data_IF_448800834543
#
_entry.id   IF_448800834543
#
_cell.length_a   1.000
_cell.length_b   1.000
_cell.length_c   1.000
_cell.angle_alpha   90.00
_cell.angle_beta   90.00
_cell.angle_gamma   90.00
#
_symmetry.space_group_name_H-M   'P 1'
#
loop_
_entity.id
_entity.type
_entity.pdbx_description
1 polymer ?
#
# COMPACT_ATOMS: atom_id res chain seq x y z
N UNK A 1 57.21 62.43 37.86
CA UNK A 1 55.79 62.50 38.73
C UNK A 1 55.14 61.14 38.72
N UNK A 2 55.31 60.22 39.06
CA UNK A 2 54.16 60.07 40.17
C UNK A 2 53.21 59.82 39.54
N UNK A 3 51.82 58.46 39.45
CA UNK A 3 51.66 57.39 40.32
C UNK A 3 51.61 56.12 39.70
N UNK A 4 51.57 54.84 40.19
CA UNK A 4 50.93 53.77 39.64
C UNK A 4 49.83 52.81 39.62
N UNK A 5 48.92 51.75 40.46
CA UNK A 5 48.88 50.72 38.91
C UNK A 5 47.46 50.25 39.25
N UNK A 6 47.56 49.07 38.18
CA UNK A 6 46.70 47.99 38.66
C UNK A 6 45.72 46.79 37.53
N UNK A 7 46.38 45.52 37.56
CA UNK A 7 45.79 44.62 37.20
C UNK A 7 44.23 44.23 37.51
N UNK A 8 43.56 43.69 36.62
CA UNK A 8 43.19 42.01 36.73
C UNK A 8 42.34 41.65 35.77
N UNK A 9 42.20 40.70 34.81
CA UNK A 9 41.28 40.17 33.55
C UNK A 9 40.73 39.61 34.68
N UNK A 10 39.30 39.66 34.10
CA UNK A 10 38.21 38.98 34.91
C UNK A 10 39.05 36.98 34.85
N UNK A 11 38.39 36.45 35.78
CA UNK A 11 38.15 34.59 35.50
C UNK A 11 36.95 34.31 34.34
N UNK A 12 37.24 33.43 33.50
CA UNK A 12 36.08 32.66 33.16
C UNK A 12 35.34 31.98 33.97
N UNK A 13 34.18 32.68 34.17
CA UNK A 13 32.80 31.48 34.31
C UNK A 13 32.90 30.62 33.31
N UNK A 14 33.07 29.11 33.94
CA UNK A 14 32.42 28.00 33.10
C UNK A 14 30.88 27.99 33.43
N UNK A 15 30.00 28.25 32.90
CA UNK A 15 28.80 28.45 32.68
C UNK A 15 29.02 26.49 32.46
N UNK A 16 28.59 25.48 32.90
CA UNK A 16 28.51 23.71 33.05
C UNK A 16 27.24 24.39 32.14
N UNK A 17 27.13 24.13 31.08
CA UNK A 17 25.96 23.27 30.02
C UNK A 17 25.69 21.92 30.78
N UNK A 18 24.28 22.28 31.55
CA UNK A 18 24.16 20.53 31.73
C UNK A 18 23.50 20.19 30.61
N UNK A 19 24.02 19.32 29.80
CA UNK A 19 23.37 19.06 28.48
C UNK A 19 22.06 17.94 29.45
N UNK A 20 21.13 18.54 29.63
CA UNK A 20 20.06 17.51 29.68
C UNK A 20 19.54 16.38 28.42
N UNK A 21 20.43 15.14 28.28
CA UNK A 21 20.41 14.12 27.53
C UNK A 21 18.75 14.01 27.54
N UNK A 22 17.90 13.95 26.31
CA UNK A 22 17.07 13.72 26.71
C UNK A 22 16.63 12.17 26.89
N UNK A 23 16.67 12.03 27.96
CA UNK A 23 15.74 10.54 28.47
C UNK A 23 15.20 9.96 27.13
N UNK A 24 16.03 8.59 26.87
CA UNK A 24 15.65 7.99 26.20
C UNK A 24 14.26 7.07 26.53
N UNK A 25 13.14 7.46 26.03
CA UNK A 25 11.75 6.92 26.67
C UNK A 25 11.81 5.83 25.53
N UNK A 26 12.32 4.64 26.27
CA UNK A 26 12.02 3.49 25.66
C UNK A 26 10.56 3.04 25.23
N UNK A 27 10.10 2.47 24.95
CA UNK A 27 8.57 2.40 25.04
C UNK A 27 7.75 1.42 25.97
N UNK A 28 7.00 2.29 26.64
CA UNK A 28 5.87 2.04 27.83
C UNK A 28 5.22 1.05 27.56
N UNK A 29 5.78 -0.59 27.76
CA UNK A 29 4.78 -1.66 27.16
C UNK A 29 4.50 -2.17 28.82
N UNK A 30 2.95 -2.77 28.82
CA UNK A 30 2.45 -3.26 30.05
C UNK A 30 2.93 -4.91 30.11
N UNK A 31 3.45 -5.09 31.03
CA UNK A 31 3.93 -6.64 30.90
C UNK A 31 2.93 -7.60 30.86
N UNK A 32 1.69 -7.50 30.95
CA UNK A 32 0.93 -8.17 30.74
C UNK A 32 0.61 -8.34 28.97
N UNK A 33 0.29 -6.76 28.35
CA UNK A 33 0.35 -7.14 26.85
C UNK A 33 1.69 -7.60 26.22
N UNK A 34 2.73 -7.82 27.16
CA UNK A 34 4.52 -7.90 26.25
C UNK A 34 3.79 -9.54 26.35
N UNK A 35 3.12 -10.56 27.55
CA UNK A 35 3.15 -11.84 27.44
C UNK A 35 2.15 -12.42 26.50
N UNK A 36 0.85 -11.26 26.40
CA UNK A 36 0.03 -11.76 25.05
C UNK A 36 0.56 -11.34 23.80
N UNK A 37 1.30 -10.51 22.93
CA UNK A 37 1.94 -10.49 22.23
C UNK A 37 3.16 -11.54 21.90
N UNK A 38 3.84 -11.47 22.55
CA UNK A 38 4.85 -13.02 23.08
C UNK A 38 4.18 -13.99 23.05
N UNK A 39 3.51 -14.65 23.09
CA UNK A 39 2.43 -15.68 22.84
C UNK A 39 1.84 -15.70 21.52
N UNK A 40 1.27 -14.61 21.31
CA UNK A 40 0.71 -14.86 19.61
C UNK A 40 1.67 -14.98 18.70
N UNK A 41 2.80 -14.34 19.01
CA UNK A 41 3.73 -14.22 18.00
C UNK A 41 4.74 -15.31 17.61
N UNK A 42 4.82 -16.65 19.15
CA UNK A 42 5.34 -17.61 19.04
C UNK A 42 4.54 -18.76 18.66
N UNK A 43 3.23 -18.41 18.92
CA UNK A 43 2.10 -19.54 18.19
C UNK A 43 1.98 -19.27 16.66
N UNK A 44 2.26 -17.91 16.24
CA UNK A 44 2.17 -17.50 14.68
C UNK A 44 3.60 -18.04 13.98
N UNK A 45 4.76 -17.69 14.76
CA UNK A 45 5.68 -17.83 14.37
C UNK A 45 6.71 -19.76 14.45
N UNK A 46 6.08 -20.46 15.09
CA UNK A 46 6.09 -22.06 15.13
C UNK A 46 5.19 -22.43 14.21
N UNK A 47 4.00 -22.08 14.22
CA UNK A 47 3.46 -22.78 12.60
C UNK A 47 3.99 -23.03 11.19
N UNK A 48 3.52 -23.95 10.53
CA UNK A 48 3.80 -24.49 9.54
C UNK A 48 3.46 -23.95 8.47
N UNK A 49 2.37 -24.04 8.58
CA UNK A 49 0.94 -23.37 7.92
C UNK A 49 -0.20 -22.45 9.19
N UNK A 50 -0.75 -21.34 8.10
CA UNK A 50 -2.18 -20.71 8.64
C UNK A 50 -3.00 -20.27 7.72
N UNK A 51 -4.38 -20.43 7.74
CA UNK A 51 -5.14 -19.79 7.00
C UNK A 51 -5.97 -19.02 7.58
N UNK A 52 -6.48 -17.50 7.46
CA UNK A 52 -7.49 -16.64 7.96
C UNK A 52 -8.17 -15.80 7.08
N UNK A 53 -9.60 -15.48 7.36
CA UNK A 53 -10.30 -14.50 6.69
C UNK A 53 -10.60 -13.31 7.17
N UNK A 54 -9.98 -12.47 6.85
CA UNK A 54 -10.05 -10.74 6.96
C UNK A 54 -11.39 -9.96 6.68
N UNK A 55 -12.27 -9.36 7.38
CA UNK A 55 -13.41 -8.31 7.06
C UNK A 55 -12.76 -7.50 7.71
N UNK A 56 -12.74 -6.00 6.45
CA UNK A 56 -11.89 -4.66 6.64
C UNK A 56 -13.44 -4.32 5.84
N UNK A 57 -13.71 -2.81 7.31
CA UNK A 57 -14.94 -2.18 6.96
C UNK A 57 -14.71 -0.73 7.60
N UNK A 58 -14.92 0.27 6.42
CA UNK A 58 -14.71 1.38 6.70
C UNK A 58 -16.01 1.79 6.27
N UNK A 59 -16.88 2.90 7.44
CA UNK A 59 -18.39 3.04 7.47
C UNK A 59 -17.83 4.79 7.77
N UNK A 60 -18.14 5.63 6.69
CA UNK A 60 -17.98 7.26 6.67
C UNK A 60 -19.51 8.05 6.42
N UNK A 61 -19.23 8.89 8.07
CA UNK A 61 -20.69 9.72 7.44
C UNK A 61 -20.49 11.28 7.47
N UNK A 62 -21.11 11.88 6.66
CA UNK A 62 -21.06 13.33 6.90
C UNK A 62 -22.78 13.79 6.52
N UNK A 63 -23.27 14.83 6.89
CA UNK A 63 -24.37 15.95 6.43
C UNK A 63 -25.26 15.18 6.05
N UNK A 64 -25.52 13.82 6.68
CA UNK A 64 -26.67 12.75 6.37
C UNK A 64 -26.50 12.33 5.30
N UNK A 65 -25.15 12.01 4.61
CA UNK A 65 -24.57 11.07 3.44
C UNK A 65 -23.81 9.84 4.46
N UNK A 66 -23.97 8.70 4.22
CA UNK A 66 -23.48 7.61 4.50
C UNK A 66 -22.58 6.83 3.31
N UNK A 67 -21.51 6.08 3.88
CA UNK A 67 -21.01 5.85 2.87
C UNK A 67 -20.32 4.62 3.41
N UNK A 68 -20.92 3.19 3.32
CA UNK A 68 -20.00 1.85 4.26
C UNK A 68 -19.24 0.98 2.63
N UNK A 69 -17.95 0.85 2.93
CA UNK A 69 -17.59 -0.35 2.43
C UNK A 69 -17.18 -1.29 3.44
N UNK A 70 -16.96 -2.53 2.27
CA UNK A 70 -16.30 -3.56 3.03
C UNK A 70 -15.69 -4.19 1.86
N UNK A 71 -15.12 -5.16 2.38
CA UNK A 71 -13.63 -5.42 1.77
C UNK A 71 -13.08 -7.08 2.90
N UNK A 72 -12.95 -7.63 1.93
CA UNK A 72 -12.88 -9.16 2.34
C UNK A 72 -11.13 -9.82 1.65
N UNK A 73 -10.55 -10.23 2.83
CA UNK A 73 -9.25 -10.68 2.38
C UNK A 73 -9.35 -12.33 2.46
N UNK A 74 -8.41 -13.01 1.86
CA UNK A 74 -7.96 -14.43 2.40
C UNK A 74 -6.46 -14.14 2.53
N UNK A 75 -5.86 -14.44 3.29
CA UNK A 75 -4.52 -14.73 3.75
C UNK A 75 -4.18 -16.16 4.42
N UNK A 76 -2.89 -16.73 3.44
CA UNK A 76 -2.82 -17.58 3.60
C UNK A 76 -0.99 -18.11 3.68
N UNK A 77 -0.48 -18.85 4.29
CA UNK A 77 0.98 -19.44 4.19
C UNK A 77 1.18 -20.32 4.74
N UNK A 78 2.12 -21.04 4.12
CA UNK A 78 2.42 -22.38 4.12
C UNK A 78 4.43 -22.56 3.86
N UNK A 79 4.84 -22.59 4.99
CA UNK A 79 6.43 -22.39 5.11
C UNK A 79 6.92 -23.56 4.37
N UNK A 80 8.53 -23.34 3.20
CA UNK A 80 9.09 -22.00 3.49
C UNK A 80 8.67 -20.48 2.41
N UNK A 81 7.69 -21.11 1.62
CA UNK A 81 7.41 -19.82 0.50
C UNK A 81 6.10 -20.06 -0.16
N UNK A 82 5.11 -20.91 0.23
CA UNK A 82 4.04 -20.99 -0.29
C UNK A 82 2.83 -19.72 0.17
N UNK A 83 2.38 -18.84 -0.18
CA UNK A 83 1.23 -18.25 0.61
C UNK A 83 0.12 -17.21 -0.65
N UNK A 84 -0.56 -16.67 -0.06
CA UNK A 84 -1.86 -16.29 -0.84
C UNK A 84 -2.00 -14.94 0.68
N UNK A 85 -2.29 -13.83 -0.99
CA UNK A 85 -3.45 -12.63 -0.10
C UNK A 85 -3.87 -12.62 -1.63
N UNK A 86 -5.56 -12.66 -1.34
CA UNK A 86 -6.55 -12.05 -2.11
C UNK A 86 -7.70 -11.47 -1.14
N UNK A 87 -7.56 -10.22 -2.41
CA UNK A 87 -8.46 -9.04 -1.79
C UNK A 87 -9.69 -9.01 -2.80
N UNK A 88 -10.69 -9.13 -2.21
CA UNK A 88 -11.60 -8.65 -2.77
C UNK A 88 -13.17 -7.77 -2.09
N UNK A 89 -14.24 -7.24 -2.70
CA UNK A 89 -15.15 -6.66 -2.16
C UNK A 89 -15.46 -5.48 -2.36
N UNK A 90 -15.43 -4.20 -2.01
CA UNK A 90 -15.43 -2.86 -2.51
C UNK A 90 -13.60 -2.01 -2.59
N UNK A 91 -12.72 -3.02 -2.51
CA UNK A 91 -11.54 -2.92 -3.14
C UNK A 91 -11.09 -3.57 -4.48
N UNK A 92 -10.25 -2.88 -5.14
CA UNK A 92 -9.84 -3.77 -6.30
C UNK A 92 -9.75 -5.03 -6.03
N UNK A 93 -10.09 -5.95 -7.17
CA UNK A 93 -9.30 -7.20 -6.98
C UNK A 93 -8.08 -7.77 -6.57
N UNK A 94 -7.23 -8.00 -6.14
CA UNK A 94 -5.72 -7.87 -5.73
C UNK A 94 -5.08 -9.65 -5.63
N UNK A 95 -4.42 -10.22 -6.05
CA UNK A 95 -4.47 -11.65 -5.95
C UNK A 95 -3.05 -11.57 -5.97
N UNK A 96 -1.94 -12.18 -5.09
CA UNK A 96 -0.59 -11.66 -4.96
C UNK A 96 -0.50 -13.69 -4.35
N UNK A 97 -0.08 -14.43 -5.19
CA UNK A 97 0.34 -15.60 -4.22
C UNK A 97 1.64 -16.76 -4.93
N UNK A 98 1.81 -17.37 -3.84
CA UNK A 98 2.97 -18.17 -4.29
C UNK A 98 2.64 -19.81 -4.08
N UNK A 99 3.11 -20.19 -5.36
CA UNK A 99 2.24 -21.60 -5.27
C UNK A 99 3.72 -22.88 -4.87
N UNK A 100 4.74 -21.73 -4.10
CA UNK A 100 6.47 -22.46 -3.68
C UNK A 100 7.43 -22.48 -4.96
N UNK A 101 7.15 -22.29 -6.10
CA UNK A 101 7.59 -22.59 -7.57
C UNK A 101 7.41 -21.10 -8.35
N UNK A 102 6.36 -20.71 -8.45
CA UNK A 102 5.90 -19.23 -9.41
C UNK A 102 5.16 -18.29 -8.17
N UNK A 103 5.70 -16.75 -8.37
CA UNK A 103 5.33 -15.60 -7.83
C UNK A 103 4.46 -15.15 -8.87
N UNK A 104 2.91 -15.21 -8.81
CA UNK A 104 1.67 -14.85 -9.46
C UNK A 104 1.22 -13.40 -8.80
N UNK A 105 1.07 -12.29 -9.18
CA UNK A 105 0.75 -10.77 -8.84
C UNK A 105 -0.25 -10.27 -10.24
N UNK A 106 -1.71 -10.14 -9.15
CA UNK A 106 -2.57 -10.14 -10.35
C UNK A 106 -3.13 -9.12 -9.71
N UNK A 107 -3.67 -7.63 -10.32
CA UNK A 107 -4.39 -6.43 -10.00
C UNK A 107 -5.16 -6.12 -10.56
N UNK A 108 -6.58 -5.92 -10.37
CA UNK A 108 -7.74 -5.47 -11.25
C UNK A 108 -7.59 -4.37 -11.66
N UNK A 109 -7.13 -3.41 -10.92
CA UNK A 109 -7.42 -2.04 -11.48
C UNK A 109 -6.16 -1.97 -12.67
N UNK A 110 -5.01 -2.62 -12.76
CA UNK A 110 -4.68 -2.34 -13.85
C UNK A 110 -4.82 -3.33 -15.12
N UNK A 111 -5.52 -4.39 -14.52
CA UNK A 111 -6.20 -6.17 -15.78
C UNK A 111 -5.32 -6.57 -16.01
N UNK A 112 -4.17 -6.74 -15.20
CA UNK A 112 -2.40 -7.30 -15.49
C UNK A 112 -2.05 -8.24 -14.74
N UNK A 113 -1.27 -9.51 -15.54
CA UNK A 113 -0.98 -9.89 -13.95
C UNK A 113 0.57 -10.23 -14.43
N UNK A 114 1.51 -10.65 -13.69
CA UNK A 114 2.79 -10.52 -13.67
C UNK A 114 3.14 -11.94 -12.78
N UNK A 115 4.20 -13.02 -13.42
CA UNK A 115 4.41 -13.72 -12.95
C UNK A 115 6.56 -14.05 -12.69
N UNK A 116 6.35 -14.17 -11.51
CA UNK A 116 8.15 -13.45 -11.22
C UNK A 116 8.48 -14.96 -10.40
N UNK A 117 10.17 -15.21 -10.51
CA UNK A 117 10.28 -16.06 -9.51
C UNK A 117 10.60 -15.96 -8.03
N UNK A 118 9.82 -17.22 -7.78
CA UNK A 118 9.33 -17.52 -5.67
C UNK A 118 10.43 -16.52 -5.14
N UNK A 119 9.95 -15.98 -4.36
CA UNK A 119 11.12 -15.76 -2.94
C UNK A 119 11.92 -17.08 -2.21
N UNK A 120 13.11 -16.97 -1.44
CA UNK A 120 13.46 -18.30 -1.18
C UNK A 120 12.93 -18.62 0.20
N UNK A 121 12.56 -17.67 0.76
CA UNK A 121 11.29 -17.54 2.01
C UNK A 121 11.01 -16.05 2.20
N UNK A 122 10.38 -15.98 3.67
CA UNK A 122 9.30 -15.16 3.86
C UNK A 122 10.53 -13.74 4.33
N UNK A 123 11.29 -14.41 4.59
CA UNK A 123 12.61 -13.09 4.95
C UNK A 123 12.86 -12.33 4.21
N UNK A 124 13.27 -12.97 2.86
CA UNK A 124 13.66 -12.43 1.48
C UNK A 124 12.20 -11.62 0.82
N UNK A 125 11.43 -12.02 1.24
CA UNK A 125 10.16 -10.50 0.60
C UNK A 125 10.44 -9.27 1.51
N UNK A 126 10.66 -9.24 2.63
CA UNK A 126 11.04 -7.95 3.61
C UNK A 126 11.49 -7.05 2.39
N UNK A 127 10.73 -6.04 2.52
CA UNK A 127 10.95 -4.64 1.28
C UNK A 127 10.56 -4.54 0.21
N UNK A 128 10.09 -5.86 -0.77
CA UNK A 128 10.33 -5.99 -1.70
C UNK A 128 8.82 -5.11 -2.53
N UNK A 129 8.42 -5.53 -3.81
CA UNK A 129 7.20 -4.63 -4.25
C UNK A 129 5.97 -5.70 -3.52
N UNK A 130 6.01 -6.35 -3.49
CA UNK A 130 5.48 -7.51 -3.25
C UNK A 130 4.68 -7.06 -2.41
N UNK A 131 6.05 -7.11 -0.61
CA UNK A 131 5.43 -6.54 1.10
C UNK A 131 5.09 -5.23 1.12
N UNK A 132 5.39 -4.25 -0.06
CA UNK A 132 4.92 -3.02 -0.35
C UNK A 132 3.55 -3.02 -0.72
N UNK A 133 3.21 -4.01 -1.82
CA UNK A 133 1.44 -3.72 -1.94
C UNK A 133 0.99 -4.50 -1.02
N UNK A 134 1.06 -5.87 -0.44
CA UNK A 134 0.36 -6.07 0.63
C UNK A 134 0.21 -5.09 1.83
N UNK A 135 1.97 -4.57 2.14
CA UNK A 135 1.59 -3.34 3.62
C UNK A 135 0.79 -2.49 2.81
N UNK A 136 0.44 -1.90 1.79
CA UNK A 136 -0.65 -0.76 1.56
C UNK A 136 -1.87 -1.55 1.66
N UNK A 137 -2.50 -2.83 2.27
CA UNK A 137 -3.28 -2.95 2.85
C UNK A 137 -2.87 -2.87 4.89
N UNK A 138 -4.07 -2.03 5.04
CA UNK A 138 -3.79 -2.09 6.59
C UNK A 138 -3.56 -3.27 7.29
N UNK A 139 -2.76 -3.81 8.52
CA UNK A 139 -3.22 -4.69 9.25
C UNK A 139 -2.83 -6.22 8.79
N UNK A 140 -1.83 -6.44 7.50
CA UNK A 140 -2.19 -7.64 6.80
C UNK A 140 -0.33 -7.98 6.58
N UNK A 141 0.39 -7.01 6.96
CA UNK A 141 1.85 -7.27 6.46
C UNK A 141 2.18 -7.98 7.80
N UNK A 142 1.76 -8.23 9.17
CA UNK A 142 2.62 -9.06 9.99
C UNK A 142 2.31 -10.62 9.66
N UNK A 143 1.41 -11.09 9.11
CA UNK A 143 0.93 -12.45 8.60
C UNK A 143 1.65 -13.06 7.43
N UNK A 144 3.09 -11.81 6.80
CA UNK A 144 3.80 -12.10 5.92
C UNK A 144 5.16 -12.36 6.56
N UNK A 145 5.72 -12.27 7.77
CA UNK A 145 6.75 -11.99 8.30
C UNK A 145 7.59 -12.82 9.26
N UNK A 146 8.94 -12.80 9.51
CA UNK A 146 9.17 -13.99 10.76
C UNK A 146 8.98 -12.99 11.78
N UNK A 147 8.95 -11.79 12.26
CA UNK A 147 8.53 -11.37 13.53
C UNK A 147 7.14 -10.67 13.38
N UNK A 148 6.45 -11.46 13.93
CA UNK A 148 4.76 -11.46 13.99
C UNK A 148 4.27 -10.39 14.60
N UNK A 149 5.10 -10.07 15.86
CA UNK A 149 5.40 -9.12 16.83
C UNK A 149 5.45 -7.31 16.02
N UNK A 150 6.83 -7.26 16.08
CA UNK A 150 7.35 -5.93 15.44
C UNK A 150 6.46 -5.79 14.28
N UNK A 151 5.98 -6.88 13.30
CA UNK A 151 4.98 -6.19 12.25
C UNK A 151 3.76 -6.18 12.55
N UNK A 152 3.37 -6.08 13.32
CA UNK A 152 1.84 -5.82 13.93
C UNK A 152 1.64 -4.95 14.96
N UNK A 153 2.61 -4.66 15.79
CA UNK A 153 2.69 -3.25 17.31
C UNK A 153 3.95 -2.08 15.85
N UNK A 154 4.69 -2.70 15.69
CA UNK A 154 5.86 -1.84 14.63
C UNK A 154 6.19 -0.86 15.50
N UNK A 155 6.49 0.61 15.41
CA UNK A 155 6.72 1.77 16.55
C UNK A 155 6.28 2.21 17.44
N UNK A 156 5.50 1.20 18.32
CA UNK A 156 5.02 1.34 19.84
C UNK A 156 5.29 2.22 20.44
N UNK A 157 5.30 3.29 21.04
CA UNK A 157 5.38 3.82 22.10
C UNK A 157 4.85 3.68 23.25
N UNK A 158 3.32 3.29 23.18
CA UNK A 158 3.22 2.42 24.40
C UNK A 158 1.89 1.12 24.18
N UNK A 159 1.97 0.36 24.81
CA UNK A 159 1.05 -1.26 24.84
C UNK A 159 0.51 -0.48 26.14
N UNK A 160 -0.82 -0.49 26.12
CA UNK A 160 -1.83 -0.46 27.29
C UNK A 160 -2.42 -1.89 27.72
N UNK A 161 -2.57 -2.62 28.59
CA UNK A 161 -3.69 -3.78 28.72
C UNK A 161 -4.85 -3.21 29.20
N UNK A 162 -6.21 -3.81 28.68
CA UNK A 162 -7.29 -3.51 29.35
C UNK A 162 -8.11 -4.40 29.99
N UNK A 163 -7.77 -6.04 29.54
CA UNK A 163 -7.96 -6.98 30.40
C UNK A 163 -9.10 -7.90 29.48
N UNK A 164 -10.18 -9.05 29.68
CA UNK A 164 -10.57 -9.96 28.75
C UNK A 164 -11.74 -8.90 28.41
N UNK A 165 -11.86 -8.77 26.96
CA UNK A 165 -13.26 -8.28 26.37
C UNK A 165 -13.78 -9.86 25.38
N UNK A 166 -14.91 -9.97 25.36
CA UNK A 166 -15.73 -10.75 24.21
C UNK A 166 -16.10 -10.21 23.16
N UNK A 167 -15.22 -10.36 21.99
CA UNK A 167 -15.18 -10.48 20.26
C UNK A 167 -16.18 -10.80 19.88
N UNK A 168 -17.48 -10.76 19.52
CA UNK A 168 -17.99 -11.23 18.34
C UNK A 168 -18.15 -13.51 18.74
N UNK A 169 -18.30 -13.76 19.87
CA UNK A 169 -18.28 -14.43 20.70
C UNK A 169 -17.18 -14.96 21.03
N UNK A 170 -15.92 -14.39 20.93
CA UNK A 170 -14.92 -15.58 21.62
C UNK A 170 -14.06 -14.14 22.14
N UNK A 171 -13.30 -15.06 23.93
CA UNK A 171 -12.58 -14.13 24.68
C UNK A 171 -11.68 -13.62 23.95
N UNK A 172 -11.48 -12.30 23.95
CA UNK A 172 -9.91 -11.58 24.08
C UNK A 172 -9.34 -10.95 24.88
N UNK A 173 -7.72 -11.36 24.80
CA UNK A 173 -7.15 -10.08 25.15
C UNK A 173 -7.24 -8.62 24.80
N UNK A 174 -7.78 -7.76 25.00
CA UNK A 174 -7.73 -6.55 24.39
C UNK A 174 -6.85 -5.47 25.74
N UNK A 175 -6.11 -4.85 23.93
CA UNK A 175 -4.83 -4.20 24.11
C UNK A 175 -4.39 -3.34 23.57
N UNK A 176 -4.32 -2.21 24.19
CA UNK A 176 -4.51 -0.98 22.92
C UNK A 176 -2.97 0.04 22.50
N UNK A 177 -2.51 0.21 21.43
CA UNK A 177 -1.56 0.05 20.50
C UNK A 177 -1.10 1.64 20.66
N UNK A 178 -0.21 2.80 21.29
CA UNK A 178 0.26 4.00 20.64
C UNK A 178 1.18 4.25 20.62
N UNK A 179 1.61 5.03 18.87
CA UNK A 179 2.65 5.17 18.24
C UNK A 179 2.44 6.70 17.50
N UNK A 180 3.88 6.82 16.66
CA UNK A 180 3.43 8.03 16.07
C UNK A 180 2.73 7.77 14.94
N UNK A 181 1.36 8.39 14.97
CA UNK A 181 0.41 8.54 13.94
C UNK A 181 -0.97 7.85 14.55
N UNK A 182 -1.95 7.06 13.97
CA UNK A 182 -3.13 6.28 14.49
C UNK A 182 -2.76 5.53 15.55
N UNK A 183 -2.97 5.27 16.56
CA UNK A 183 -3.08 4.40 17.30
C UNK A 183 -4.36 3.09 17.36
N UNK A 184 -4.31 2.19 17.99
CA UNK A 184 -5.03 1.30 17.36
C UNK A 184 -5.65 0.56 18.74
N UNK A 185 -7.28 -0.30 18.87
CA UNK A 185 -7.68 -1.09 19.51
C UNK A 185 -7.01 -2.71 18.78
N UNK A 186 -6.58 -3.58 19.89
CA UNK A 186 -6.17 -4.95 19.32
C UNK A 186 -6.47 -5.85 20.32
N UNK A 187 -7.19 -6.88 19.60
CA UNK A 187 -7.91 -8.18 20.32
C UNK A 187 -7.10 -9.56 19.67
N UNK A 188 -6.67 -10.56 20.80
CA UNK A 188 -6.04 -11.23 20.88
C UNK A 188 -6.56 -12.45 21.73
N UNK A 189 -7.04 -13.39 20.42
CA UNK A 189 -8.31 -14.77 21.17
C UNK A 189 -7.32 -15.15 22.39
N UNK A 190 -7.99 -15.39 23.45
CA UNK A 190 -7.67 -16.24 24.62
C UNK A 190 -7.18 -17.95 24.70
N UNK A 191 -6.60 -18.13 25.34
CA UNK A 191 -6.48 -19.50 25.54
C UNK A 191 -4.92 -20.17 24.43
N UNK A 192 -5.57 -21.11 24.12
CA UNK A 192 -4.34 -22.36 23.24
C UNK A 192 -4.26 -22.11 21.53
N UNK A 193 -4.68 -21.07 21.49
CA UNK A 193 -4.71 -20.17 20.12
C UNK A 193 -4.75 -18.94 20.11
N UNK A 194 -3.49 -18.16 20.75
CA UNK A 194 -3.38 -16.43 20.88
C UNK A 194 -3.33 -15.86 19.54
N UNK A 195 -4.12 -16.14 18.49
CA UNK A 195 -4.64 -15.29 17.08
C UNK A 195 -5.06 -13.92 17.44
N UNK A 196 -4.89 -12.86 16.34
CA UNK A 196 -5.11 -12.32 16.38
C UNK A 196 -7.08 -12.27 16.05
N UNK A 197 -8.26 -11.69 16.88
CA UNK A 197 -9.69 -11.48 16.05
C UNK A 197 -10.30 -10.42 16.04
N UNK A 198 -9.32 -9.34 16.15
CA UNK A 198 -10.22 -7.81 15.44
C UNK A 198 -8.84 -6.51 15.85
N UNK A 199 -8.76 -6.03 14.68
CA UNK A 199 -8.32 -4.62 14.90
C UNK A 199 -9.03 -3.12 14.61
N UNK A 200 -8.78 -2.30 15.73
CA UNK A 200 -9.88 -1.09 15.53
C UNK A 200 -9.00 -0.04 15.83
N UNK A 201 -9.17 0.83 14.16
CA UNK A 201 -8.08 2.32 14.30
C UNK A 201 -8.35 3.13 14.84
N UNK A 202 -7.71 3.99 15.81
CA UNK A 202 -8.18 5.18 16.12
C UNK A 202 -8.18 6.47 14.82
N UNK A 203 -9.42 6.83 14.08
CA UNK A 203 -9.52 7.48 13.35
C UNK A 203 -9.39 9.09 13.24
N UNK A 204 -9.78 9.34 14.51
CA UNK A 204 -9.76 11.25 14.77
C UNK A 204 -8.76 11.75 13.95
N UNK A 205 -7.61 11.45 13.88
CA UNK A 205 -6.52 12.30 13.01
C UNK A 205 -7.15 12.12 11.30
N UNK A 206 -7.46 11.11 10.92
CA UNK A 206 -8.28 11.12 9.76
C UNK A 206 -9.48 11.66 9.70
N UNK A 207 -10.35 11.79 10.35
CA UNK A 207 -11.80 12.86 10.38
C UNK A 207 -10.97 14.38 10.79
N UNK A 208 -9.72 14.87 11.39
CA UNK A 208 -9.85 15.94 11.55
C UNK A 208 -9.00 16.38 10.12
N UNK A 209 -8.28 15.80 9.21
CA UNK A 209 -7.55 15.80 8.14
C UNK A 209 -8.98 16.05 6.98
N UNK A 210 -9.59 15.03 7.10
CA UNK A 210 -10.94 15.18 5.81
C UNK A 210 -11.82 16.48 6.47
N UNK A 211 -12.19 16.88 7.48
CA UNK A 211 -12.65 17.85 7.85
C UNK A 211 -12.65 19.12 6.82
N UNK A 212 -11.68 19.61 6.22
CA UNK A 212 -11.69 20.63 5.58
C UNK A 212 -12.48 20.39 4.10
N UNK A 213 -12.63 19.28 3.74
CA UNK A 213 -13.39 19.28 2.36
C UNK A 213 -14.36 18.27 2.87
N UNK A 214 -14.68 17.64 3.93
CA UNK A 214 -16.35 16.91 4.36
C UNK A 214 -16.30 17.65 5.85
N UNK A 215 -17.10 18.69 6.04
CA UNK A 215 -17.38 19.13 7.60
C UNK A 215 -18.09 18.26 8.01
N UNK A 216 -18.08 18.05 9.17
CA UNK A 216 -18.63 16.91 10.09
C UNK A 216 -18.57 15.48 9.96
N UNK A 217 -17.45 14.89 9.25
CA UNK A 217 -17.22 13.71 9.15
C UNK A 217 -16.71 12.82 9.97
N UNK A 218 -17.41 12.00 10.08
CA UNK A 218 -17.22 10.57 10.95
C UNK A 218 -16.93 9.16 10.11
N UNK A 219 -15.60 8.90 11.04
CA UNK A 219 -15.56 7.65 9.73
C UNK A 219 -15.05 6.70 10.88
N UNK A 220 -15.22 5.53 10.84
CA UNK A 220 -15.22 4.01 11.85
C UNK A 220 -14.42 3.45 10.83
N UNK A 221 -13.52 2.42 11.16
CA UNK A 221 -13.05 1.13 10.65
C UNK A 221 -12.53 0.04 11.52
N UNK A 222 -13.35 -0.90 10.86
CA UNK A 222 -12.42 -2.07 11.80
C UNK A 222 -12.30 -3.58 10.73
N UNK A 223 -11.31 -3.88 11.28
CA UNK A 223 -10.96 -5.71 10.79
C UNK A 223 -10.88 -6.54 11.64
N UNK A 224 -11.96 -7.51 11.05
CA UNK A 224 -11.79 -8.88 12.04
C UNK A 224 -11.26 -9.92 11.04
N UNK A 225 -10.65 -10.87 11.98
CA UNK A 225 -9.72 -12.04 11.90
C UNK A 225 -10.58 -13.55 12.22
N UNK A 226 -11.16 -13.95 11.18
CA UNK A 226 -11.91 -15.10 11.34
C UNK A 226 -11.38 -16.16 10.85
N UNK A 227 -11.71 -17.67 10.98
CA UNK A 227 -11.83 -18.81 10.17
C UNK A 227 -10.50 -19.23 10.36
N UNK A 228 -9.76 -18.94 11.28
CA UNK A 228 -8.54 -19.26 11.26
C UNK A 228 -7.97 -20.70 11.81
N UNK A 229 -7.12 -21.42 10.56
CA UNK A 229 -6.81 -22.41 10.29
C UNK A 229 -5.08 -22.40 10.62
N UNK A 230 -4.65 -22.74 11.88
CA UNK A 230 -3.31 -23.10 11.71
C UNK A 230 -2.79 -24.21 12.46
N UNK A 231 -1.66 -25.08 11.22
CA UNK A 231 -1.38 -25.92 10.74
C UNK A 231 -2.43 -27.34 10.36
N UNK A 232 -3.44 -26.44 10.30
CA UNK A 232 -4.26 -27.47 9.23
C UNK A 232 -4.29 -27.94 7.96
N UNK A 233 -4.62 -28.57 6.69
CA UNK A 233 -4.26 -27.92 5.52
C UNK A 233 -4.98 -27.38 5.15
N UNK A 234 -4.33 -26.79 4.07
CA UNK A 234 -5.14 -25.39 3.32
C UNK A 234 -5.11 -26.37 2.35
N UNK A 235 -6.28 -25.19 1.51
CA UNK A 235 -6.75 -25.96 0.08
C UNK A 235 -6.04 -25.62 -0.78
N UNK A 236 -5.73 -26.18 -1.87
CA UNK A 236 -4.33 -25.97 -2.60
C UNK A 236 -4.96 -24.72 -3.97
N UNK A 237 -6.23 -24.95 -4.10
CA UNK A 237 -6.74 -23.63 -4.77
C UNK A 237 -6.58 -22.38 -4.14
N UNK A 238 -6.11 -22.77 -2.80
CA UNK A 238 -5.49 -21.36 -2.38
C UNK A 238 -4.51 -20.41 -2.72
N UNK A 239 -3.62 -21.19 -3.54
CA UNK A 239 -2.27 -21.13 -4.44
C UNK A 239 -2.45 -20.88 -5.46
N UNK A 240 -3.75 -21.14 -6.29
CA UNK A 240 -3.74 -21.33 -7.41
C UNK A 240 -4.68 -19.90 -8.52
N UNK A 241 -4.59 -19.11 -9.38
CA UNK A 241 -5.41 -18.48 -10.12
C UNK A 241 -5.16 -18.55 -11.33
N UNK A 242 -6.34 -18.39 -11.94
CA UNK A 242 -6.82 -18.28 -13.43
C UNK A 242 -7.14 -16.80 -13.56
N UNK A 243 -6.25 -15.71 -13.85
CA UNK A 243 -7.01 -14.03 -14.68
C UNK A 243 -7.63 -14.29 -15.49
N UNK A 244 -8.82 -13.73 -15.76
CA UNK A 244 -9.77 -13.09 -17.05
C UNK A 244 -8.76 -13.13 -18.35
N UNK A 245 -9.46 -13.78 -18.94
CA UNK A 245 -8.97 -13.50 -20.51
C UNK A 245 -8.07 -12.32 -21.15
N UNK A 246 -8.89 -11.32 -20.73
CA UNK A 246 -8.48 -9.96 -21.55
C UNK A 246 -7.39 -9.16 -20.55
N UNK A 247 -6.89 -10.03 -19.85
CA UNK A 247 -5.50 -9.72 -19.05
C UNK A 247 -4.28 -9.65 -19.63
N UNK A 248 -3.74 -8.33 -19.20
CA UNK A 248 -2.40 -7.87 -19.93
C UNK A 248 -1.80 -8.61 -19.31
N UNK A 249 -0.33 -9.32 -19.35
CA UNK A 249 0.88 -10.07 -19.39
C UNK A 249 1.59 -9.28 -19.00
N UNK A 250 2.45 -9.05 -17.97
CA UNK A 250 3.87 -8.30 -17.51
C UNK A 250 4.83 -8.67 -17.11
N UNK A 251 6.22 -8.50 -17.47
CA UNK A 251 7.02 -9.35 -17.00
C UNK A 251 7.57 -9.50 -15.79
N UNK A 252 6.84 -8.15 -14.75
CA UNK A 252 7.02 -8.03 -13.33
C UNK A 252 6.37 -7.54 -12.65
N UNK A 253 5.91 -7.47 -11.57
CA UNK A 253 4.86 -6.57 -10.90
C UNK A 253 5.22 -4.87 -11.19
N UNK A 254 6.92 -4.87 -11.16
CA UNK A 254 7.36 -3.36 -11.84
C UNK A 254 6.74 -2.77 -12.70
N UNK A 255 6.91 -3.33 -13.95
CA UNK A 255 6.75 -3.01 -15.41
C UNK A 255 4.91 -2.77 -15.21
N UNK A 256 4.15 -3.77 -14.47
CA UNK A 256 2.83 -3.37 -14.08
C UNK A 256 2.77 -2.18 -14.12
N UNK A 257 3.43 -2.10 -12.69
CA UNK A 257 2.58 -0.80 -11.82
C UNK A 257 3.52 0.57 -12.70
N UNK A 258 4.67 0.40 -13.13
CA UNK A 258 4.80 1.42 -14.13
C UNK A 258 4.28 1.97 -15.40
N UNK A 259 3.63 0.66 -15.87
CA UNK A 259 2.78 0.85 -17.05
C UNK A 259 1.53 1.46 -16.89
N UNK A 260 0.98 1.36 -15.55
CA UNK A 260 0.24 1.93 -14.81
C UNK A 260 -1.20 1.39 -15.47
N UNK A 261 -2.40 1.71 -15.20
CA UNK A 261 -3.92 1.04 -15.13
C UNK A 261 -4.19 1.14 -16.71
N UNK A 262 -4.80 0.55 -17.18
CA UNK A 262 -5.18 0.54 -18.69
C UNK A 262 -6.26 1.76 -18.98
N UNK A 263 -5.78 2.50 -19.69
CA UNK A 263 -6.78 3.85 -20.04
C UNK A 263 -8.56 3.04 -20.69
N UNK A 264 -9.52 4.02 -19.96
CA UNK A 264 -11.34 3.10 -19.94
C UNK A 264 -11.12 3.08 -21.49
N UNK A 265 -10.25 4.02 -22.59
CA UNK A 265 -10.71 4.13 -23.73
C UNK A 265 -10.10 2.57 -24.72
N UNK A 266 -9.17 2.12 -24.17
CA UNK A 266 -8.74 0.56 -24.39
C UNK A 266 -9.42 -0.54 -25.32
N UNK A 267 -9.25 -0.86 -26.31
CA UNK A 267 -10.15 -1.80 -26.97
C UNK A 267 -11.24 -1.14 -27.56
N UNK A 268 -12.20 0.38 -27.22
CA UNK A 268 -13.40 1.08 -27.68
C UNK A 268 -12.60 1.91 -29.10
N UNK A 269 -14.13 2.81 -29.60
CA UNK A 269 -13.44 3.49 -30.87
C UNK A 269 -12.97 4.47 -30.38
N UNK A 270 -12.06 5.05 -30.89
CA UNK A 270 -11.40 6.42 -30.34
C UNK A 270 -12.51 7.26 -30.47
N UNK A 271 -12.50 8.69 -29.58
CA UNK A 271 -13.18 9.51 -30.00
C UNK A 271 -12.84 10.79 -30.85
N UNK A 272 -13.54 10.85 -31.85
CA UNK A 272 -13.12 11.46 -33.09
C UNK A 272 -13.06 13.14 -32.92
N UNK A 273 -11.55 13.74 -33.29
CA UNK A 273 -11.92 14.92 -33.08
C UNK A 273 -11.16 15.66 -34.43
N UNK A 274 -11.60 17.16 -34.95
CA UNK A 274 -10.80 17.65 -35.76
C UNK A 274 -9.30 18.32 -35.17
N UNK A 275 -8.62 18.68 -35.79
CA UNK A 275 -7.54 19.65 -35.41
C UNK A 275 -6.91 20.38 -36.65
N UNK A 276 -6.54 21.62 -36.42
CA UNK A 276 -5.88 22.46 -37.81
C UNK A 276 -4.38 22.20 -37.66
N UNK A 277 -3.44 21.85 -38.51
CA UNK A 277 -1.99 22.11 -38.84
C UNK A 277 -1.40 23.10 -39.16
N UNK A 278 -0.36 23.02 -38.45
CA UNK A 278 0.40 24.43 -38.78
C UNK A 278 0.27 24.87 -40.14
N UNK A 279 0.21 23.65 -41.70
CA UNK A 279 -0.21 24.40 -42.98
C UNK A 279 -1.07 24.63 -43.41
N UNK A 280 -2.47 24.92 -41.81
CA UNK A 280 -3.73 25.66 -41.83
C UNK A 280 -4.68 24.73 -42.31
N UNK A 281 -4.27 23.68 -43.40
CA UNK A 281 -5.09 22.20 -43.56
C UNK A 281 -5.70 21.63 -42.43
N UNK A 282 -6.88 20.71 -42.18
CA UNK A 282 -7.63 20.63 -41.25
C UNK A 282 -7.02 18.51 -40.91
N UNK A 283 -6.74 18.17 -40.04
CA UNK A 283 -6.95 16.65 -39.66
C UNK A 283 -8.49 16.20 -38.85
N UNK A 284 -9.22 15.63 -39.63
CA UNK A 284 -10.22 14.90 -38.98
C UNK A 284 -9.48 13.16 -38.52
N UNK A 285 -9.96 12.64 -37.46
CA UNK A 285 -9.55 11.40 -37.28
C UNK A 285 -10.34 10.67 -37.74
N UNK A 286 -11.88 10.99 -37.75
CA UNK A 286 -12.48 9.82 -38.24
C UNK A 286 -12.72 9.08 -39.41
N UNK A 287 -11.48 9.92 -40.54
CA UNK A 287 -11.06 10.21 -41.56
C UNK A 287 -10.09 8.80 -41.80
N UNK A 288 -9.43 8.45 -41.17
CA UNK A 288 -8.09 7.86 -40.71
C UNK A 288 -8.54 6.78 -39.59
N UNK A 289 -9.29 6.27 -39.06
CA UNK A 289 -9.49 5.11 -38.24
C UNK A 289 -9.78 3.90 -39.08
N UNK A 290 -8.84 2.51 -39.06
CA UNK A 290 -9.07 1.49 -39.38
C UNK A 290 -8.10 1.06 -40.16
N UNK A 291 -7.21 2.44 -41.02
CA UNK A 291 -6.78 1.91 -41.98
C UNK A 291 -5.05 1.79 -41.62
N UNK A 292 -5.06 2.74 -40.54
CA UNK A 292 -3.45 3.21 -40.19
C UNK A 292 -3.74 3.55 -38.33
N UNK A 293 -2.23 2.77 -38.19
CA UNK A 293 -2.03 3.34 -36.47
C UNK A 293 -1.76 4.64 -36.14
N UNK A 294 -2.47 5.60 -35.72
CA UNK A 294 -2.53 6.64 -35.16
C UNK A 294 -1.98 6.88 -33.51
N UNK A 295 -0.56 7.65 -33.61
CA UNK A 295 -0.02 7.81 -32.57
C UNK A 295 0.08 9.31 -32.08
N UNK A 296 -0.80 9.78 -30.74
CA UNK A 296 -1.12 11.03 -30.57
C UNK A 296 -0.22 11.97 -29.41
N UNK A 297 1.03 12.51 -29.71
CA UNK A 297 1.86 13.20 -28.39
C UNK A 297 1.22 14.48 -28.19
N UNK A 298 1.06 14.54 -26.85
CA UNK A 298 -0.04 15.94 -26.30
C UNK A 298 1.65 16.94 -25.52
N UNK A 299 2.28 17.72 -26.10
CA UNK A 299 3.18 18.28 -26.03
C UNK A 299 2.93 19.98 -25.46
N UNK A 300 3.79 20.26 -24.98
CA UNK A 300 3.95 22.02 -24.79
C UNK A 300 5.13 22.88 -24.51
N UNK A 301 5.19 23.94 -24.57
CA UNK A 301 6.71 24.19 -24.75
C UNK A 301 7.06 24.74 -23.39
N UNK A 302 5.95 24.70 -22.45
CA UNK A 302 6.62 24.79 -20.78
C UNK A 302 6.96 23.37 -20.64
N UNK A 303 6.67 22.37 -21.08
CA UNK A 303 7.69 21.37 -20.88
C UNK A 303 8.67 20.82 -20.91
N UNK A 304 9.76 20.90 -20.53
CA UNK A 304 11.24 20.68 -20.35
C UNK A 304 11.70 19.64 -21.62
N UNK A 305 10.95 18.09 -21.04
CA UNK A 305 11.11 17.01 -21.44
C UNK A 305 10.05 16.73 -22.52
N UNK A 306 9.50 17.10 -22.69
CA UNK A 306 7.98 17.21 -24.20
C UNK A 306 8.91 18.33 -24.86
N UNK A 307 9.54 18.96 -25.03
CA UNK A 307 10.54 19.98 -26.24
C UNK A 307 11.49 19.07 -26.47
N UNK A 308 12.11 18.28 -25.18
CA UNK A 308 13.57 17.57 -26.10
C UNK A 308 13.27 16.41 -26.51
N UNK A 309 12.32 15.95 -26.44
CA UNK A 309 11.54 14.87 -27.27
C UNK A 309 11.43 14.93 -28.62
N UNK A 310 11.00 16.03 -29.17
CA UNK A 310 10.55 16.32 -30.37
C UNK A 310 11.25 15.73 -31.58
N UNK A 311 12.74 16.36 -31.63
CA UNK A 311 13.38 15.81 -32.68
C UNK A 311 13.78 14.16 -32.63
N UNK A 312 13.73 13.61 -31.59
CA UNK A 312 13.39 11.87 -31.84
C UNK A 312 12.32 11.68 -32.39
N UNK A 313 11.04 12.28 -31.50
CA UNK A 313 9.93 11.55 -32.72
C UNK A 313 9.47 12.22 -33.94
N UNK A 314 10.29 13.37 -34.49
CA UNK A 314 10.50 13.41 -35.84
C UNK A 314 11.50 12.56 -36.88
N UNK A 315 12.19 11.87 -36.11
CA UNK A 315 12.86 11.10 -36.66
C UNK A 315 11.90 9.40 -36.92
N UNK A 316 11.38 9.36 -35.46
CA UNK A 316 10.25 8.21 -36.05
C UNK A 316 8.87 8.38 -37.16
N UNK A 317 8.83 9.52 -36.63
CA UNK A 317 7.49 10.10 -37.69
C UNK A 317 8.23 9.65 -39.18
N UNK A 318 9.17 10.10 -39.57
CA UNK A 318 10.02 10.07 -40.87
C UNK A 318 10.11 8.64 -41.07
N UNK A 319 10.63 7.56 -39.89
CA UNK A 319 11.10 6.12 -40.43
C UNK A 319 9.59 5.17 -40.84
N UNK A 320 8.97 6.02 -39.95
CA UNK A 320 7.38 4.63 -40.12
C UNK A 320 5.84 5.72 -41.20
N UNK A 321 6.87 6.70 -41.35
CA UNK A 321 5.90 7.00 -42.63
C UNK A 321 5.35 6.18 -43.71
N UNK A 322 5.83 5.24 -44.24
CA UNK A 322 5.32 4.52 -45.01
C UNK A 322 4.91 3.26 -44.69
N UNK A 323 5.11 3.13 -43.24
CA UNK A 323 4.70 1.58 -42.36
C UNK A 323 3.37 1.53 -42.20
N UNK A 324 2.24 2.82 -42.39
CA UNK A 324 1.02 2.89 -42.17
C UNK A 324 0.89 3.38 -40.72
N UNK A 325 1.85 4.39 -40.10
CA UNK A 325 1.54 4.93 -39.02
C UNK A 325 1.83 6.77 -39.42
N UNK A 326 0.87 7.19 -38.33
CA UNK A 326 0.44 8.81 -38.26
C UNK A 326 0.95 9.41 -36.93
N UNK A 327 1.89 9.83 -36.74
CA UNK A 327 2.25 10.85 -36.07
C UNK A 327 2.15 11.88 -35.75
N UNK A 328 1.10 12.36 -35.03
CA UNK A 328 0.43 13.73 -34.44
C UNK A 328 1.06 14.48 -33.43
N UNK A 329 2.05 15.44 -33.37
CA UNK A 329 2.33 15.93 -32.17
C UNK A 329 1.15 17.14 -32.33
N UNK A 330 0.47 17.24 -30.93
CA UNK A 330 -0.68 18.14 -30.27
C UNK A 330 -0.38 19.18 -29.43
N UNK A 331 0.32 20.14 -29.77
CA UNK A 331 0.30 21.15 -28.52
C UNK A 331 -1.58 21.80 -27.96
N UNK A 332 -0.76 21.67 -26.65
CA UNK A 332 -2.38 22.19 -25.64
C UNK A 332 -2.39 23.25 -25.65
N UNK A 333 -2.08 24.10 -26.78
CA UNK A 333 -2.60 25.34 -27.00
C UNK A 333 -1.97 26.27 -25.46
N UNK A 334 -0.76 26.87 -24.91
CA UNK A 334 -0.74 28.10 -24.15
C UNK A 334 -1.56 28.91 -24.31
N UNK A 335 -2.45 29.65 -23.57
CA UNK A 335 -3.06 31.03 -23.00
C UNK A 335 -2.11 31.95 -23.40
#
# INVERSE_FOLDING_TARGET
MQRTPLWKRPTASLLGLLLIAPAAFGAEIDPKAQDVLNKMADYLESAKSYQVSTTWITDASAQGLQNKSVSHATVALERPNKFAFRLTGDSPKTVIISDGKELTSYLENYRSIAKEAVPDDFSSMAGSLVANVIGQTPYHGFLFTEDVSAGLVGDASKIAYHGIEEKDGVQCHHLEVFREGPGFQLFIQEGDQPVVRAIVPDTKMMEERLSYRVPGIQVEISFSFDDWKVNQPIDPSVFAFTPPEDTFKKDTLFAMIQAGPPHALLGKKAPTFSLTKLDGTEFDLSENLGDKVIVLDFWSMRCGPCVSALPTLAEVAKEYKDKGVVLLAVNLGEP
#
